data_IF_088524811627
#
_entry.id   IF_088524811627
#
_cell.length_a   1.000
_cell.length_b   1.000
_cell.length_c   1.000
_cell.angle_alpha   90.00
_cell.angle_beta   90.00
_cell.angle_gamma   90.00
#
_symmetry.space_group_name_H-M   'P 1'
#
loop_
_entity.id
_entity.type
_entity.pdbx_description
1 polymer ?
#
# COMPACT_ATOMS: atom_id res chain seq x y z
N UNK A 1 -58.07 41.16 33.43
CA UNK A 1 -58.45 40.52 34.48
C UNK A 1 -58.26 38.87 33.92
N UNK A 2 -57.26 37.93 34.12
CA UNK A 2 -57.01 37.36 35.33
C UNK A 2 -57.66 35.95 35.49
N UNK A 3 -56.85 34.65 35.26
CA UNK A 3 -57.40 33.90 35.70
C UNK A 3 -58.25 32.23 36.20
N UNK A 4 -58.41 31.28 36.14
CA UNK A 4 -57.55 29.88 36.12
C UNK A 4 -57.97 29.21 35.59
N UNK A 5 -56.66 28.36 34.76
CA UNK A 5 -56.26 27.23 35.06
C UNK A 5 -56.32 26.54 36.60
N UNK A 6 -56.71 25.10 36.08
CA UNK A 6 -56.57 23.57 36.74
C UNK A 6 -56.41 22.47 36.01
N UNK A 7 -54.82 22.36 36.10
CA UNK A 7 -53.99 20.94 35.84
C UNK A 7 -54.30 20.02 36.81
N UNK A 8 -54.46 18.52 36.16
CA UNK A 8 -54.79 17.39 37.15
C UNK A 8 -53.02 16.04 36.37
N UNK A 9 -52.47 16.22 37.59
CA UNK A 9 -51.30 16.20 37.26
C UNK A 9 -51.04 14.46 38.31
N UNK A 10 -51.09 13.06 37.30
CA UNK A 10 -50.74 11.82 38.46
C UNK A 10 -49.56 11.42 38.88
N UNK A 11 -48.62 11.52 40.12
CA UNK A 11 -47.38 11.16 39.82
C UNK A 11 -47.52 9.71 40.96
N UNK A 12 -46.64 8.58 40.47
CA UNK A 12 -45.93 7.95 41.40
C UNK A 12 -44.95 7.64 41.93
N UNK A 13 -44.42 7.53 43.06
CA UNK A 13 -43.41 7.95 43.46
C UNK A 13 -42.63 6.66 44.11
N UNK A 14 -41.18 6.32 43.27
CA UNK A 14 -40.25 5.35 43.98
C UNK A 14 -39.83 5.72 45.46
N UNK A 15 -39.63 3.99 46.24
CA UNK A 15 -39.40 4.49 47.52
C UNK A 15 -38.04 3.32 48.00
N UNK A 16 -36.93 3.78 48.69
CA UNK A 16 -35.45 3.61 48.51
C UNK A 16 -35.60 3.22 49.92
N UNK A 17 -34.49 2.05 50.52
CA UNK A 17 -33.53 1.58 51.41
C UNK A 17 -33.78 1.25 52.59
N UNK A 18 -33.33 0.38 53.26
CA UNK A 18 -33.04 0.33 54.77
C UNK A 18 -32.14 -0.54 54.93
N UNK A 19 -30.93 -0.38 55.96
CA UNK A 19 -29.79 -1.73 56.30
C UNK A 19 -29.59 -1.18 57.28
N UNK A 20 -29.56 -2.10 58.21
CA UNK A 20 -28.49 -2.40 59.53
C UNK A 20 -28.35 -3.92 60.06
N UNK A 21 -27.45 -4.36 60.78
CA UNK A 21 -26.09 -4.63 60.98
C UNK A 21 -25.19 -5.39 61.33
N UNK A 22 -24.27 -5.53 61.51
CA UNK A 22 -23.31 -6.85 61.96
C UNK A 22 -22.95 -6.85 63.21
N UNK A 23 -22.64 -8.16 64.03
CA UNK A 23 -21.03 -8.15 63.82
C UNK A 23 -21.29 -10.18 64.09
N UNK A 24 -19.50 -10.02 63.16
CA UNK A 24 -18.43 -10.94 63.59
C UNK A 24 -18.38 -12.30 64.13
N UNK A 25 -18.04 -13.39 63.21
CA UNK A 25 -17.17 -14.39 63.72
C UNK A 25 -16.74 -15.77 62.44
N UNK A 26 -15.14 -16.08 62.77
CA UNK A 26 -14.39 -16.88 61.76
C UNK A 26 -14.10 -17.82 62.29
N UNK A 27 -14.66 -18.72 61.15
CA UNK A 27 -14.50 -20.68 61.35
C UNK A 27 -12.67 -20.57 60.20
N UNK A 28 -11.81 -20.67 60.74
CA UNK A 28 -10.35 -21.47 60.66
C UNK A 28 -10.49 -22.85 60.05
N UNK A 29 -10.01 -23.43 58.75
CA UNK A 29 -9.08 -24.30 58.01
C UNK A 29 -7.94 -23.74 57.68
N UNK A 30 -7.10 -24.56 58.54
CA UNK A 30 -5.68 -23.84 57.92
C UNK A 30 -4.90 -25.35 57.26
N UNK A 31 -4.40 -25.11 56.10
CA UNK A 31 -3.69 -26.09 55.88
C UNK A 31 -2.41 -25.75 55.50
N UNK A 32 -1.30 -25.16 56.04
CA UNK A 32 -0.01 -25.51 55.64
C UNK A 32 0.90 -26.27 55.95
N UNK A 33 2.10 -26.82 55.28
CA UNK A 33 3.28 -26.57 55.33
C UNK A 33 4.09 -27.19 54.13
N UNK A 34 5.42 -27.03 53.39
CA UNK A 34 6.74 -26.46 53.36
C UNK A 34 7.43 -26.45 52.78
N UNK A 35 8.64 -24.95 52.77
CA UNK A 35 8.73 -24.80 51.66
C UNK A 35 10.49 -25.97 51.76
N UNK A 36 11.46 -25.87 50.33
CA UNK A 36 13.09 -26.25 50.30
C UNK A 36 13.57 -25.37 48.80
N UNK A 37 14.42 -25.46 49.64
CA UNK A 37 15.55 -23.93 49.27
C UNK A 37 15.89 -24.64 47.77
N UNK A 38 16.43 -23.16 47.46
CA UNK A 38 17.83 -23.36 46.41
C UNK A 38 18.00 -23.47 44.26
N UNK A 39 18.24 -23.01 44.03
CA UNK A 39 19.76 -22.80 43.62
C UNK A 39 19.29 -21.34 42.73
N UNK A 40 20.81 -20.31 42.80
CA UNK A 40 21.24 -18.82 41.66
C UNK A 40 21.10 -19.40 40.37
N UNK A 41 21.11 -18.16 39.66
CA UNK A 41 21.85 -18.04 38.18
C UNK A 41 21.87 -16.75 38.63
N UNK A 42 22.98 -15.45 38.60
CA UNK A 42 23.52 -14.40 38.03
C UNK A 42 22.85 -14.07 36.55
N UNK A 43 22.81 -12.41 36.39
CA UNK A 43 23.96 -12.49 35.04
C UNK A 43 22.82 -10.41 35.40
N UNK A 44 23.60 -9.69 35.87
CA UNK A 44 24.19 -8.36 35.63
C UNK A 44 23.95 -7.12 34.76
N UNK A 45 23.24 -5.87 35.49
CA UNK A 45 23.49 -5.06 35.23
C UNK A 45 24.56 -3.89 34.39
N UNK A 46 24.63 -3.63 32.83
CA UNK A 46 25.25 -2.47 33.11
C UNK A 46 24.80 -1.96 31.83
N UNK A 47 24.65 -0.94 32.48
CA UNK A 47 24.60 0.86 31.14
C UNK A 47 26.08 1.39 31.65
N UNK A 48 26.10 1.53 29.80
CA UNK A 48 27.90 2.06 29.45
C UNK A 48 27.41 3.25 28.36
N UNK A 49 27.61 4.43 29.08
CA UNK A 49 27.51 5.45 28.45
C UNK A 49 29.02 5.71 27.90
N UNK A 50 29.06 6.39 26.45
CA UNK A 50 30.31 7.01 25.70
C UNK A 50 30.12 7.92 25.58
N UNK A 51 30.95 8.86 25.97
CA UNK A 51 30.36 10.37 25.25
C UNK A 51 32.25 10.48 24.92
N UNK A 52 31.97 11.59 24.03
CA UNK A 52 33.25 12.09 23.04
C UNK A 52 34.13 11.61 22.51
N UNK A 53 34.02 11.67 20.94
CA UNK A 53 35.00 12.86 20.17
C UNK A 53 34.63 13.58 19.37
N UNK A 54 34.80 15.03 19.30
CA UNK A 54 35.01 16.21 18.81
C UNK A 54 35.89 16.17 17.64
N UNK A 55 35.16 16.57 15.84
CA UNK A 55 36.41 17.17 15.08
C UNK A 55 35.15 17.63 14.38
N UNK A 56 35.58 19.24 14.34
CA UNK A 56 34.71 20.41 14.21
C UNK A 56 35.95 20.76 12.80
N UNK A 57 35.17 20.79 11.68
CA UNK A 57 36.17 21.45 10.47
C UNK A 57 35.27 22.44 10.12
N UNK A 58 35.96 23.53 9.84
CA UNK A 58 35.04 24.85 9.28
C UNK A 58 34.77 24.51 7.69
N UNK A 59 33.68 24.98 6.91
CA UNK A 59 33.28 25.37 5.95
C UNK A 59 32.93 27.11 5.83
N UNK A 60 33.63 27.96 5.65
CA UNK A 60 32.63 29.59 5.75
C UNK A 60 33.38 29.78 4.83
N UNK A 61 32.07 30.79 3.48
CA UNK A 61 32.40 31.90 2.83
C UNK A 61 32.89 31.69 1.44
N UNK A 62 32.00 31.69 0.26
CA UNK A 62 31.71 32.60 -0.56
C UNK A 62 32.26 33.55 -1.23
N UNK A 63 31.72 33.51 -2.40
CA UNK A 63 31.36 34.85 -3.58
C UNK A 63 32.50 34.84 -4.42
N UNK A 64 31.96 34.53 -6.34
CA UNK A 64 32.03 35.93 -6.73
C UNK A 64 32.72 35.99 -8.43
N UNK A 65 32.18 36.17 -9.12
CA UNK A 65 32.34 37.00 -10.61
C UNK A 65 32.81 35.56 -11.88
N UNK A 66 31.50 35.51 -12.86
CA UNK A 66 31.63 36.59 -13.84
C UNK A 66 32.41 36.42 -15.08
N UNK A 67 31.99 36.34 -16.39
CA UNK A 67 31.95 36.85 -18.01
C UNK A 67 33.01 36.52 -18.69
N UNK A 68 32.48 36.25 -19.54
CA UNK A 68 32.68 36.90 -21.03
C UNK A 68 33.68 35.85 -22.02
N UNK A 69 33.21 35.49 -23.12
CA UNK A 69 33.49 35.75 -24.62
C UNK A 69 34.46 35.47 -25.10
N UNK A 70 34.51 34.59 -26.04
CA UNK A 70 34.82 35.47 -27.86
C UNK A 70 34.81 34.69 -28.94
N UNK A 71 33.90 34.25 -29.49
CA UNK A 71 33.63 34.11 -30.91
C UNK A 71 34.92 33.90 -32.19
N UNK A 72 33.85 32.96 -32.55
CA UNK A 72 34.46 33.08 -34.30
C UNK A 72 35.93 32.85 -35.04
N UNK A 73 36.11 31.94 -35.82
CA UNK A 73 36.89 32.32 -37.28
C UNK A 73 36.56 30.97 -37.71
N UNK A 74 35.91 30.88 -38.91
CA UNK A 74 36.19 29.52 -40.13
C UNK A 74 37.79 29.87 -41.18
N UNK A 75 37.56 29.07 -41.45
CA UNK A 75 38.48 28.92 -42.87
C UNK A 75 38.80 27.59 -43.35
N UNK A 76 38.39 27.84 -45.26
CA UNK A 76 38.25 27.11 -45.49
C UNK A 76 39.59 26.69 -46.56
N UNK A 77 39.81 26.13 -47.85
CA UNK A 77 40.55 25.53 -49.23
C UNK A 77 42.38 25.60 -48.54
N UNK A 78 42.85 24.86 -49.64
CA UNK A 78 42.58 24.59 -51.21
C UNK A 78 44.00 23.40 -51.36
N UNK A 79 43.63 22.36 -52.72
CA UNK A 79 44.24 21.82 -53.60
C UNK A 79 45.51 21.64 -53.52
N UNK A 80 46.02 20.42 -54.14
CA UNK A 80 47.03 20.54 -55.47
C UNK A 80 47.34 18.86 -54.69
N UNK A 81 48.15 17.45 -55.56
CA UNK A 81 48.46 17.55 -56.76
C UNK A 81 48.60 15.81 -56.83
N UNK A 82 48.94 15.74 -58.48
CA UNK A 82 48.76 14.51 -59.40
C UNK A 82 49.71 13.46 -58.95
N UNK A 83 49.36 12.23 -59.09
CA UNK A 83 49.98 11.35 -60.27
C UNK A 83 50.32 9.77 -59.38
N UNK A 84 49.78 8.68 -60.00
CA UNK A 84 49.98 6.73 -60.65
C UNK A 84 50.54 6.36 -60.10
N UNK A 85 49.29 5.37 -59.88
CA UNK A 85 49.83 3.82 -60.24
C UNK A 85 49.47 2.68 -59.74
N UNK A 86 49.45 1.65 -60.17
CA UNK A 86 48.88 -0.08 -59.87
C UNK A 86 49.23 -0.21 -58.48
N UNK A 87 48.09 -1.28 -58.14
CA UNK A 87 48.25 -2.32 -57.84
C UNK A 87 46.40 -2.66 -57.25
N UNK A 88 45.63 -3.68 -58.14
CA UNK A 88 44.84 -4.78 -57.42
C UNK A 88 45.11 -5.31 -56.35
N UNK A 89 44.88 -4.98 -55.02
CA UNK A 89 44.21 -5.63 -53.76
C UNK A 89 43.17 -5.94 -53.73
N UNK A 90 42.92 -7.80 -54.20
CA UNK A 90 41.61 -8.27 -53.61
C UNK A 90 41.68 -8.24 -52.67
N UNK A 91 40.37 -7.16 -52.26
CA UNK A 91 39.50 -6.91 -50.89
C UNK A 91 38.68 -8.05 -51.37
N UNK A 92 38.71 -8.96 -49.66
CA UNK A 92 38.19 -10.17 -49.29
C UNK A 92 37.48 -9.05 -47.86
N UNK A 93 36.19 -8.49 -48.74
CA UNK A 93 35.18 -8.14 -47.86
C UNK A 93 34.85 -9.17 -46.64
N UNK A 94 35.15 -9.35 -45.70
CA UNK A 94 34.61 -9.95 -44.26
C UNK A 94 32.90 -9.02 -44.49
N UNK A 95 31.97 -10.14 -44.89
CA UNK A 95 30.55 -9.67 -44.68
C UNK A 95 30.44 -9.53 -43.33
N UNK A 96 30.45 -8.76 -42.47
CA UNK A 96 29.81 -8.66 -41.13
C UNK A 96 28.34 -8.96 -41.19
N UNK A 97 28.11 -10.45 -40.86
CA UNK A 97 26.45 -10.42 -40.65
C UNK A 97 25.76 -10.02 -39.36
N UNK A 98 25.27 -8.69 -39.93
CA UNK A 98 25.01 -8.08 -38.67
C UNK A 98 23.02 -8.46 -38.63
N UNK A 99 23.59 -9.60 -37.74
CA UNK A 99 22.17 -9.99 -37.09
C UNK A 99 21.69 -8.81 -36.19
N UNK A 100 20.25 -8.57 -36.70
CA UNK A 100 19.52 -6.91 -36.38
C UNK A 100 19.31 -8.20 -35.32
N UNK A 101 19.56 -8.33 -34.34
CA UNK A 101 18.73 -8.69 -32.67
C UNK A 101 17.85 -8.00 -32.61
N UNK A 102 15.99 -8.18 -33.44
CA UNK A 102 15.06 -7.82 -32.97
C UNK A 102 14.84 -7.38 -31.71
N UNK A 103 14.71 -5.50 -31.01
CA UNK A 103 14.34 -5.81 -29.63
C UNK A 103 13.40 -6.06 -29.36
N UNK A 104 13.60 -6.60 -28.04
CA UNK A 104 12.21 -7.52 -27.28
C UNK A 104 11.07 -6.67 -27.32
N UNK A 105 9.66 -7.32 -27.68
CA UNK A 105 8.97 -6.80 -27.77
C UNK A 105 8.04 -6.52 -26.30
N UNK A 106 7.93 -5.29 -26.30
CA UNK A 106 7.51 -5.05 -24.76
C UNK A 106 6.27 -4.93 -24.61
N UNK A 107 5.41 -5.09 -25.62
CA UNK A 107 3.80 -4.96 -25.07
C UNK A 107 3.51 -5.82 -24.18
N UNK A 108 2.91 -4.59 -23.24
CA UNK A 108 2.53 -5.07 -21.60
C UNK A 108 1.40 -5.83 -21.96
N UNK A 109 0.83 -7.10 -21.66
CA UNK A 109 -0.46 -8.00 -21.19
C UNK A 109 -1.35 -7.12 -20.21
N UNK A 110 -2.38 -6.21 -19.98
CA UNK A 110 -2.94 -6.81 -18.77
C UNK A 110 -4.13 -7.70 -18.89
N UNK A 111 -4.60 -8.43 -18.14
CA UNK A 111 -4.95 -10.03 -18.01
C UNK A 111 -6.39 -10.02 -16.98
N UNK A 112 -6.50 -8.73 -16.01
CA UNK A 112 -7.84 -8.64 -15.79
C UNK A 112 -8.68 -7.78 -16.62
N UNK A 113 -10.07 -8.19 -16.36
CA UNK A 113 -11.65 -7.92 -17.24
C UNK A 113 -11.88 -6.95 -16.52
N UNK A 114 -12.30 -6.18 -16.82
CA UNK A 114 -12.78 -4.84 -16.36
C UNK A 114 -12.38 -4.46 -15.06
N UNK A 115 -11.14 -3.76 -14.98
CA UNK A 115 -9.97 -3.15 -13.97
C UNK A 115 -11.03 -1.70 -13.46
N UNK A 116 -11.67 -0.88 -13.97
CA UNK A 116 -12.13 0.37 -13.65
C UNK A 116 -13.57 0.02 -13.33
N UNK A 117 -14.17 -0.94 -13.49
CA UNK A 117 -15.45 -1.50 -13.03
C UNK A 117 -16.68 -0.64 -13.67
N UNK A 118 -16.11 -0.45 -14.93
CA UNK A 118 -16.93 0.45 -15.68
C UNK A 118 -17.90 -0.56 -16.28
N UNK A 119 -17.74 -1.66 -17.17
CA UNK A 119 -18.52 -2.58 -17.55
C UNK A 119 -19.40 -3.56 -16.67
N UNK A 120 -20.73 -3.47 -17.25
CA UNK A 120 -21.87 -4.23 -16.26
C UNK A 120 -21.98 -4.01 -14.79
N UNK A 121 -22.82 -4.35 -13.92
CA UNK A 121 -22.38 -4.33 -12.44
C UNK A 121 -21.41 -4.45 -11.97
N UNK A 122 -20.03 -4.64 -13.07
CA UNK A 122 -18.52 -4.79 -12.26
C UNK A 122 -18.32 -6.08 -12.25
N UNK A 123 -18.74 -7.04 -13.27
CA UNK A 123 -18.36 -8.38 -13.69
C UNK A 123 -17.18 -8.13 -14.40
N UNK A 124 -16.18 -9.51 -14.29
CA UNK A 124 -16.74 -10.55 -13.77
C UNK A 124 -15.96 -10.93 -12.31
N UNK A 125 -15.59 -9.72 -11.95
CA UNK A 125 -15.61 -9.36 -10.27
C UNK A 125 -16.18 -10.26 -9.28
N UNK A 126 -16.27 -10.67 -8.51
CA UNK A 126 -16.64 -11.54 -7.63
C UNK A 126 -16.19 -10.85 -5.98
N UNK A 127 -17.66 -10.38 -5.67
CA UNK A 127 -17.22 -10.09 -3.57
C UNK A 127 -17.58 -8.70 -3.99
N UNK A 128 -18.24 -7.81 -4.88
CA UNK A 128 -18.39 -6.55 -4.77
C UNK A 128 -20.17 -6.21 -4.60
N UNK A 129 -20.45 -7.36 -4.59
CA UNK A 129 -22.19 -6.82 -4.32
C UNK A 129 -22.01 -5.75 -2.96
N UNK A 130 -22.87 -4.54 -3.29
CA UNK A 130 -22.53 -3.73 -2.40
C UNK A 130 -21.81 -2.60 -2.52
N UNK A 131 -20.36 -3.20 -2.82
CA UNK A 131 -18.86 -2.04 -2.91
C UNK A 131 -19.14 -0.99 -3.96
N UNK A 132 -19.57 -1.96 -5.17
CA UNK A 132 -19.86 -0.63 -6.33
C UNK A 132 -20.33 0.24 -6.37
N UNK A 133 -19.92 1.64 -6.30
CA UNK A 133 -20.53 2.76 -6.25
C UNK A 133 -19.90 3.84 -7.08
N UNK A 134 -20.76 4.89 -7.36
CA UNK A 134 -20.31 5.95 -8.42
C UNK A 134 -20.07 7.39 -7.71
N UNK A 135 -19.63 7.12 -6.35
CA UNK A 135 -19.25 8.10 -5.61
C UNK A 135 -17.20 8.45 -5.45
N UNK A 136 -17.16 9.18 -6.12
CA UNK A 136 -15.71 9.77 -6.00
C UNK A 136 -14.69 8.77 -6.79
N UNK A 137 -15.25 8.05 -7.54
CA UNK A 137 -14.52 7.08 -8.66
C UNK A 137 -13.14 7.85 -8.91
N UNK A 138 -11.87 7.19 -9.44
CA UNK A 138 -10.65 7.45 -9.35
C UNK A 138 -10.54 8.18 -10.72
N UNK A 139 -11.06 6.78 -12.09
CA UNK A 139 -11.14 7.37 -13.20
C UNK A 139 -12.29 6.67 -13.63
N UNK A 140 -13.20 7.32 -14.62
CA UNK A 140 -14.55 6.65 -15.18
C UNK A 140 -15.68 7.05 -14.19
N UNK A 141 -16.83 6.20 -14.19
CA UNK A 141 -17.79 6.55 -13.28
C UNK A 141 -18.08 5.80 -11.91
N UNK A 142 -16.85 4.58 -12.01
CA UNK A 142 -17.50 3.82 -10.68
C UNK A 142 -16.58 3.18 -10.09
N UNK A 143 -16.11 3.04 -9.11
CA UNK A 143 -14.89 2.36 -8.36
C UNK A 143 -16.15 1.06 -7.14
N UNK A 144 -15.03 1.11 -6.28
CA UNK A 144 -15.49 0.22 -5.17
C UNK A 144 -15.31 0.91 -3.96
N UNK A 145 -15.95 1.20 -2.96
CA UNK A 145 -16.35 2.09 -1.87
C UNK A 145 -16.46 0.64 -0.72
N UNK A 146 -15.90 0.68 0.13
CA UNK A 146 -15.94 -0.33 1.28
C UNK A 146 -16.42 0.42 2.45
N UNK A 147 -17.46 0.30 3.08
CA UNK A 147 -18.17 1.48 4.34
C UNK A 147 -17.99 0.45 5.43
N UNK A 148 -16.88 0.63 6.60
CA UNK A 148 -17.41 0.09 8.05
C UNK A 148 -17.49 1.26 8.64
N UNK A 149 -18.63 0.87 9.83
CA UNK A 149 -19.24 1.12 11.03
C UNK A 149 -18.77 0.58 12.43
N UNK A 150 -19.26 1.52 13.58
CA UNK A 150 -18.87 1.64 14.41
C UNK A 150 -17.23 1.22 14.83
N UNK A 151 -16.20 1.52 14.66
CA UNK A 151 -14.99 0.77 14.50
C UNK A 151 -14.31 0.01 13.89
N UNK A 152 -15.27 -0.81 12.84
CA UNK A 152 -14.78 -2.19 12.16
C UNK A 152 -14.58 -2.90 12.42
N UNK A 153 -15.74 -3.67 12.31
CA UNK A 153 -15.43 -5.26 12.81
C UNK A 153 -15.84 -6.08 11.38
N UNK A 154 -15.57 -5.76 10.19
CA UNK A 154 -15.88 -6.46 8.79
C UNK A 154 -14.95 -6.44 8.13
N UNK A 155 -14.80 -7.56 7.18
CA UNK A 155 -13.41 -7.49 6.49
C UNK A 155 -14.47 -7.03 5.14
N UNK A 156 -13.84 -6.68 4.01
CA UNK A 156 -14.58 -6.56 2.44
C UNK A 156 -13.14 -8.04 2.14
N UNK A 157 -13.95 -8.67 1.11
CA UNK A 157 -13.10 -9.61 -0.37
C UNK A 157 -13.69 -9.49 -1.07
N UNK A 158 -13.12 -9.25 -2.46
CA UNK A 158 -13.11 -9.41 -3.78
C UNK A 158 -12.28 -9.70 -4.63
N UNK A 159 -12.32 -10.50 -5.77
CA UNK A 159 -11.46 -11.42 -6.33
C UNK A 159 -12.04 -11.49 -7.76
N UNK A 160 -10.86 -11.87 -8.56
CA UNK A 160 -10.94 -12.21 -10.16
C UNK A 160 -10.10 -13.43 -10.27
N UNK A 161 -10.53 -14.96 -10.48
CA UNK A 161 -10.42 -15.79 -11.30
C UNK A 161 -9.87 -15.55 -12.42
N UNK A 162 -8.20 -15.58 -13.18
CA UNK A 162 -7.25 -15.78 -14.03
C UNK A 162 -6.48 -17.46 -14.41
N UNK A 163 -6.66 -17.35 -15.67
CA UNK A 163 -6.21 -18.81 -16.56
C UNK A 163 -4.80 -18.68 -17.46
N UNK A 164 -3.65 -19.48 -17.37
CA UNK A 164 -2.85 -19.04 -18.04
C UNK A 164 -1.64 -18.34 -17.71
N UNK A 165 -1.17 -18.22 -16.68
CA UNK A 165 -0.21 -16.89 -16.52
C UNK A 165 1.35 -17.50 -16.56
N UNK A 166 2.01 -16.80 -17.76
CA UNK A 166 3.33 -17.55 -17.82
C UNK A 166 4.41 -16.46 -17.27
N UNK A 167 4.22 -15.32 -16.61
CA UNK A 167 5.12 -14.09 -16.52
C UNK A 167 5.32 -13.80 -14.81
N UNK A 168 6.13 -12.56 -14.79
CA UNK A 168 6.27 -11.94 -14.18
C UNK A 168 4.82 -10.95 -13.99
N UNK A 169 4.05 -10.50 -13.12
CA UNK A 169 3.23 -9.68 -12.98
C UNK A 169 3.28 -8.23 -11.86
N UNK A 170 3.06 -7.16 -12.95
CA UNK A 170 2.93 -6.27 -11.96
C UNK A 170 1.21 -5.96 -11.57
N UNK A 171 1.12 -5.87 -10.16
CA UNK A 171 -0.06 -5.43 -9.57
C UNK A 171 -0.46 -4.05 -9.75
N UNK A 172 -1.14 -3.64 -9.92
CA UNK A 172 -1.23 -2.31 -9.52
C UNK A 172 -3.10 -1.36 -9.32
N UNK A 173 -3.27 -0.80 -8.01
CA UNK A 173 -4.66 0.02 -7.84
C UNK A 173 -4.35 0.99 -7.44
N UNK A 174 -5.55 2.01 -7.15
CA UNK A 174 -5.43 3.12 -6.56
C UNK A 174 -6.42 2.83 -5.75
N UNK A 175 -6.06 3.47 -4.51
CA UNK A 175 -6.87 3.65 -3.25
C UNK A 175 -6.95 4.96 -2.43
N UNK A 176 -8.17 5.42 -2.00
CA UNK A 176 -8.09 6.50 -1.16
C UNK A 176 -9.40 6.21 0.16
N UNK A 177 -8.69 7.34 1.44
CA UNK A 177 -9.94 7.05 2.21
C UNK A 177 -11.00 8.32 1.92
N UNK A 178 -12.33 7.95 1.53
CA UNK A 178 -13.22 9.29 1.05
C UNK A 178 -13.60 10.08 2.25
N UNK A 179 -14.13 8.97 3.09
CA UNK A 179 -14.87 10.10 4.49
C UNK A 179 -14.73 9.01 5.84
N UNK A 180 -14.35 9.78 6.41
CA UNK A 180 -14.72 9.76 7.93
C UNK A 180 -15.09 10.55 8.53
N UNK A 181 -16.10 9.69 9.79
CA UNK A 181 -17.18 10.29 10.72
C UNK A 181 -16.85 9.82 11.89
N UNK A 182 -16.37 10.67 13.03
CA UNK A 182 -15.57 10.05 14.22
C UNK A 182 -16.69 10.59 15.50
N UNK A 183 -16.79 9.59 16.54
CA UNK A 183 -17.56 10.11 18.15
C UNK A 183 -17.03 11.27 18.51
N UNK A 184 -15.77 11.42 18.41
CA UNK A 184 -15.00 12.67 19.15
C UNK A 184 -13.71 13.30 18.35
N UNK A 185 -13.46 14.41 18.36
CA UNK A 185 -13.20 15.58 17.54
C UNK A 185 -11.79 14.89 16.83
N UNK A 186 -11.03 13.67 17.24
CA UNK A 186 -10.29 13.05 16.39
C UNK A 186 -10.84 11.77 16.04
N UNK A 187 -10.27 11.30 14.86
CA UNK A 187 -10.37 9.71 14.65
C UNK A 187 -9.49 8.55 14.43
N UNK A 188 -8.85 8.34 15.30
CA UNK A 188 -7.75 7.24 15.13
C UNK A 188 -8.27 6.08 14.20
N UNK A 189 -7.67 5.93 13.26
CA UNK A 189 -8.32 4.36 12.61
C UNK A 189 -6.79 4.15 11.67
N UNK A 190 -6.84 2.82 11.29
CA UNK A 190 -5.71 2.05 10.46
C UNK A 190 -6.91 1.51 9.88
N UNK A 191 -6.29 0.98 8.46
CA UNK A 191 -6.98 0.20 7.61
C UNK A 191 -5.79 -0.59 7.00
N UNK A 192 -6.26 -1.67 6.21
CA UNK A 192 -4.84 -2.90 5.72
C UNK A 192 -5.79 -2.95 4.18
N UNK A 193 -4.98 -2.92 3.38
CA UNK A 193 -5.30 -3.48 1.79
C UNK A 193 -4.31 -4.40 1.44
N UNK A 194 -5.01 -6.04 1.64
CA UNK A 194 -4.06 -7.11 1.28
C UNK A 194 -4.57 -7.45 0.15
N UNK A 195 -4.13 -7.11 -1.21
CA UNK A 195 -3.56 -8.13 -2.30
C UNK A 195 -2.96 -9.56 -2.18
N UNK A 196 -3.30 -10.71 -2.83
CA UNK A 196 -3.26 -12.04 -3.03
C UNK A 196 -3.13 -12.37 -4.64
N UNK A 197 -2.00 -13.11 -4.66
CA UNK A 197 -2.13 -13.52 -6.07
C UNK A 197 -2.18 -15.61 -5.94
N UNK A 198 -3.22 -16.06 -5.89
CA UNK A 198 -3.40 -17.53 -5.43
C UNK A 198 -3.20 -17.61 -3.99
N UNK A 199 -2.22 -18.42 -3.49
CA UNK A 199 -1.68 -18.22 -1.95
C UNK A 199 -0.52 -17.56 -1.74
N UNK A 200 -0.09 -16.43 -2.53
CA UNK A 200 0.65 -15.60 -2.48
C UNK A 200 0.13 -14.43 -1.74
N UNK A 201 0.24 -14.10 -0.87
CA UNK A 201 -0.09 -12.66 -0.31
C UNK A 201 1.17 -11.58 -0.79
N UNK A 202 1.33 -10.41 -1.62
CA UNK A 202 1.57 -9.27 -1.91
C UNK A 202 2.06 -7.87 -0.97
N UNK A 203 2.90 -7.37 -1.04
CA UNK A 203 2.74 -5.65 -0.50
C UNK A 203 1.72 -4.90 -0.73
N UNK A 204 0.80 -4.49 0.67
CA UNK A 204 -0.04 -3.93 0.54
C UNK A 204 -0.17 -2.35 0.67
N UNK A 205 -0.89 -1.93 0.62
CA UNK A 205 -1.45 -0.84 2.02
C UNK A 205 -2.04 -0.43 2.79
N UNK A 206 -1.68 0.71 4.25
CA UNK A 206 -2.36 0.75 5.32
C UNK A 206 -2.46 2.07 5.67
N UNK A 207 -3.49 2.38 4.50
CA UNK A 207 -4.28 3.73 4.49
C UNK A 207 -4.26 4.37 6.71
N UNK A 208 -4.02 4.90 7.02
CA UNK A 208 -4.90 5.88 8.27
C UNK A 208 -5.10 7.29 8.14
N UNK A 209 -5.06 7.92 6.95
CA UNK A 209 -5.51 9.29 6.90
C UNK A 209 -6.21 9.31 5.19
N UNK A 210 -7.06 10.41 5.30
CA UNK A 210 -7.74 11.06 4.53
C UNK A 210 -6.88 11.87 3.33
N UNK A 211 -6.56 11.38 2.57
CA UNK A 211 -5.73 12.08 1.33
C UNK A 211 -6.22 11.47 -0.24
N UNK A 212 -5.72 11.98 -1.18
CA UNK A 212 -5.44 11.90 -2.40
C UNK A 212 -5.88 10.29 -2.73
N UNK A 213 -6.19 10.40 -4.34
CA UNK A 213 -6.00 8.20 -4.28
C UNK A 213 -4.40 8.64 -4.58
N UNK A 214 -3.72 7.23 -4.08
CA UNK A 214 -3.09 7.13 -4.24
C UNK A 214 -2.48 5.49 -4.66
N UNK A 215 -1.78 5.27 -5.18
CA UNK A 215 -1.04 4.08 -5.95
C UNK A 215 -0.44 2.77 -4.88
N UNK A 216 -1.21 2.11 -4.86
CA UNK A 216 -0.44 0.24 -4.46
C UNK A 216 -0.16 -0.14 -5.56
N UNK A 217 1.46 -1.10 -5.57
CA UNK A 217 2.06 -1.45 -6.64
C UNK A 217 2.31 -3.02 -6.35
N UNK A 218 2.47 -4.32 -6.65
CA UNK A 218 3.64 -5.57 -5.94
C UNK A 218 3.80 -6.16 -7.60
N UNK A 219 4.84 -6.68 -7.48
CA UNK A 219 5.27 -7.55 -8.36
C UNK A 219 4.91 -9.03 -7.60
N UNK A 220 4.00 -9.79 -8.72
CA UNK A 220 3.55 -11.24 -8.28
C UNK A 220 5.05 -11.71 -9.21
N UNK A 221 5.77 -12.70 -9.13
CA UNK A 221 6.08 -14.19 -9.76
C UNK A 221 5.88 -15.67 -9.50
N UNK A 222 5.42 -16.00 -10.82
CA UNK A 222 5.25 -17.77 -10.80
C UNK A 222 5.98 -18.02 -9.67
N UNK A 223 5.26 -18.89 -8.70
CA UNK A 223 6.74 -19.96 -8.01
C UNK A 223 6.58 -21.78 -9.16
N UNK A 224 6.17 -21.64 -9.82
CA UNK A 224 6.51 -22.83 -10.27
C UNK A 224 7.89 -22.56 -11.19
N UNK A 225 8.34 -23.57 -11.64
CA UNK A 225 9.79 -24.26 -12.13
C UNK A 225 9.33 -23.37 -13.73
N UNK A 226 8.80 -23.60 -14.21
CA UNK A 226 8.14 -23.48 -15.93
C UNK A 226 8.17 -21.79 -15.75
N UNK A 227 8.02 -21.51 -14.79
CA UNK A 227 7.52 -19.83 -15.22
C UNK A 227 5.60 -19.72 -15.25
N UNK A 228 5.04 -21.05 -15.60
CA UNK A 228 3.55 -21.09 -15.73
C UNK A 228 2.35 -21.52 -14.52
N UNK A 229 1.27 -20.70 -14.51
CA UNK A 229 0.34 -21.35 -13.07
C UNK A 229 -1.19 -21.35 -14.23
N UNK A 230 -1.46 -22.17 -13.88
CA UNK A 230 -2.95 -23.20 -15.08
C UNK A 230 -4.11 -21.95 -14.56
N UNK A 231 -4.01 -21.45 -13.55
CA UNK A 231 -5.09 -20.87 -12.70
C UNK A 231 -4.31 -19.98 -11.43
N UNK A 232 -4.61 -19.03 -11.28
CA UNK A 232 -4.79 -18.41 -10.01
C UNK A 232 -5.88 -17.29 -9.82
N UNK A 233 -6.12 -16.95 -8.35
CA UNK A 233 -7.11 -15.60 -8.32
C UNK A 233 -6.26 -14.85 -7.60
N UNK A 234 -6.34 -13.51 -8.50
CA UNK A 234 -6.43 -11.95 -7.94
C UNK A 234 -7.51 -11.94 -6.80
N UNK A 235 -6.80 -11.55 -5.70
CA UNK A 235 -7.95 -11.20 -4.56
C UNK A 235 -7.55 -9.97 -3.39
N UNK A 236 -8.14 -9.12 -3.23
CA UNK A 236 -7.78 -8.30 -2.30
C UNK A 236 -9.01 -8.45 -0.90
N UNK A 237 -8.24 -8.36 -0.06
CA UNK A 237 -8.68 -8.29 1.50
C UNK A 237 -9.02 -6.84 1.80
N UNK A 238 -10.26 -6.19 2.51
CA UNK A 238 -10.21 -5.01 2.74
C UNK A 238 -10.30 -5.02 4.15
N UNK A 239 -9.94 -4.36 5.34
CA UNK A 239 -9.84 -4.19 6.97
C UNK A 239 -9.77 -3.01 6.96
N UNK A 240 -10.68 -2.38 8.42
CA UNK A 240 -10.46 -0.93 8.75
C UNK A 240 -11.17 -1.29 10.19
N UNK A 241 -10.10 -0.31 11.09
CA UNK A 241 -10.73 -0.50 12.75
C UNK A 241 -10.48 0.79 13.30
N UNK A 242 -11.03 1.15 13.95
CA UNK A 242 -10.59 2.21 14.71
C UNK A 242 -11.74 3.08 15.48
N UNK A 243 -11.47 4.40 15.91
CA UNK A 243 -12.29 5.11 16.75
C UNK A 243 -13.03 5.78 15.79
N UNK A 244 -13.91 5.49 14.99
CA UNK A 244 -15.12 5.76 14.11
C UNK A 244 -16.45 5.22 13.77
N UNK A 245 -17.65 6.26 13.60
CA UNK A 245 -18.94 5.96 13.68
C UNK A 245 -19.03 5.34 12.26
N UNK A 246 -18.49 5.91 10.85
CA UNK A 246 -18.40 5.88 9.55
C UNK A 246 -17.03 5.73 9.08
N UNK A 247 -16.35 5.02 8.49
CA UNK A 247 -15.44 5.36 7.44
C UNK A 247 -15.69 4.62 6.16
N UNK A 248 -15.25 5.15 4.90
CA UNK A 248 -15.62 4.87 3.58
C UNK A 248 -13.89 4.88 2.71
N UNK A 249 -13.00 3.45 1.98
CA UNK A 249 -11.99 3.61 1.79
C UNK A 249 -12.66 2.89 -0.13
N UNK A 250 -12.00 3.50 -0.94
CA UNK A 250 -12.13 3.38 -2.04
C UNK A 250 -11.09 3.07 -3.09
N UNK A 251 -11.29 1.58 -3.99
CA UNK A 251 -10.29 1.08 -4.51
C UNK A 251 -11.01 0.86 -5.85
N UNK A 252 -9.68 1.16 -6.57
CA UNK A 252 -10.53 1.94 -8.10
C UNK A 252 -8.95 1.35 -9.24
N UNK A 253 -8.87 0.93 -10.59
CA UNK A 253 -8.38 0.74 -11.44
C UNK A 253 -7.22 -0.15 -11.14
N UNK A 254 -7.52 -1.52 -10.91
CA UNK A 254 -6.99 -2.21 -10.85
C UNK A 254 -6.86 -3.13 -11.72
N UNK A 255 -5.20 -3.19 -11.93
CA UNK A 255 -4.05 -3.59 -13.15
C UNK A 255 -3.49 -4.81 -13.10
N UNK A 256 -3.60 -6.09 -13.81
CA UNK A 256 -1.99 -6.84 -13.28
C UNK A 256 -2.00 -7.59 -14.60
N UNK A 257 -0.47 -6.86 -14.73
CA UNK A 257 -0.40 -6.46 -16.32
C UNK A 257 1.20 -7.32 -16.40
N UNK A 258 1.65 -8.12 -17.39
CA UNK A 258 2.61 -8.76 -17.48
C UNK A 258 3.85 -8.16 -18.03
N UNK A 259 5.07 -8.58 -16.95
CA UNK A 259 6.17 -7.75 -17.28
C UNK A 259 7.29 -8.57 -18.18
N UNK A 260 7.41 -7.59 -19.42
CA UNK A 260 8.51 -8.39 -20.17
C UNK A 260 9.64 -7.75 -20.33
N UNK A 261 9.75 -6.40 -20.19
CA UNK A 261 11.49 -6.07 -20.45
C UNK A 261 11.43 -4.83 -19.40
N UNK A 262 10.85 -5.14 -18.32
CA UNK A 262 11.25 -4.29 -17.19
C UNK A 262 12.19 -5.55 -16.06
N UNK A 263 13.46 -4.93 -15.49
CA UNK A 263 14.32 -5.43 -14.72
C UNK A 263 13.40 -5.60 -13.40
N UNK A 264 12.86 -6.48 -12.61
CA UNK A 264 12.60 -6.97 -11.20
C UNK A 264 13.15 -6.43 -10.58
N UNK A 265 12.77 -5.24 -9.87
CA UNK A 265 13.71 -5.26 -8.11
C UNK A 265 13.57 -6.08 -7.70
N UNK A 266 14.45 -6.76 -6.92
CA UNK A 266 14.59 -8.02 -6.13
C UNK A 266 14.57 -7.28 -4.95
#
# INVERSE_FOLDING_TARGET
MARRSLFAVATLAFGILGANAGPCRPSTTVTSITETSSTAVAETSSTTLVASSTTVVESSSTTVAESSSTTVVESSTTLFETSTSLAESSSTTIAETSTTSEAPDCDTTQVLINPSFEDNDGAPWVGIDGLRTDQDPHTGSYNLGAVFTNGGAESYTFSQSLTDLNGPYRLSYYYRIVSLSAWSGSAGFSCSIVPTVGTRQLNGADPYELGPWTEGTAVWTPSSPSGHVDQATVSFTVDCYGEFDELTLAIDDITFTEIKCEPLQT
#
